data_IF_205220395871
#
_entry.id   IF_205220395871
#
_cell.length_a   1.000
_cell.length_b   1.000
_cell.length_c   1.000
_cell.angle_alpha   90.00
_cell.angle_beta   90.00
_cell.angle_gamma   90.00
#
_symmetry.space_group_name_H-M   'P 1'
#
loop_
_entity.id
_entity.type
_entity.pdbx_description
1 polymer ?
#
# COMPACT_ATOMS: atom_id res chain seq x y z
N UNK A 1 32.44 -14.12 -4.56
CA UNK A 1 31.17 -13.57 -4.33
C UNK A 1 30.82 -12.58 -5.14
N UNK A 2 29.82 -13.17 -5.93
CA UNK A 2 29.75 -11.88 -7.47
C UNK A 2 29.27 -10.90 -6.97
N UNK A 3 29.88 -9.54 -7.46
CA UNK A 3 29.20 -8.06 -6.66
C UNK A 3 28.14 -8.00 -7.58
N UNK A 4 27.16 -8.05 -6.67
CA UNK A 4 25.51 -7.84 -6.68
C UNK A 4 25.33 -6.72 -7.37
N UNK A 5 26.16 -5.43 -6.69
CA UNK A 5 25.84 -4.43 -6.92
C UNK A 5 25.45 -3.44 -8.45
N UNK A 6 25.95 -3.65 -9.24
CA UNK A 6 25.21 -3.27 -10.55
C UNK A 6 23.80 -3.85 -10.39
N UNK A 7 23.50 -4.91 -10.34
CA UNK A 7 22.20 -5.45 -10.37
C UNK A 7 21.36 -4.69 -9.66
N UNK A 8 21.84 -4.37 -8.23
CA UNK A 8 20.92 -3.68 -6.79
C UNK A 8 20.77 -1.81 -7.40
N UNK A 9 21.69 -1.25 -8.37
CA UNK A 9 21.75 0.14 -8.86
C UNK A 9 20.66 -0.14 -10.38
N UNK A 10 20.99 -0.69 -11.14
CA UNK A 10 20.26 -1.19 -12.28
C UNK A 10 18.64 -1.14 -12.02
N UNK A 11 18.34 -2.56 -10.64
CA UNK A 11 16.96 -2.47 -10.57
C UNK A 11 16.25 -0.99 -9.81
N UNK A 12 16.78 -0.37 -9.16
CA UNK A 12 16.65 1.46 -8.67
C UNK A 12 16.57 2.09 -9.94
N UNK A 13 17.25 1.89 -11.08
CA UNK A 13 17.02 3.27 -11.55
C UNK A 13 15.87 2.91 -12.50
N UNK A 14 15.92 1.27 -13.08
CA UNK A 14 14.79 1.18 -13.23
C UNK A 14 12.95 1.54 -13.23
N UNK A 15 13.49 0.99 -11.86
CA UNK A 15 11.96 1.57 -11.06
C UNK A 15 11.69 3.30 -10.78
N UNK A 16 12.72 3.87 -10.90
CA UNK A 16 12.51 5.61 -11.12
C UNK A 16 12.39 5.99 -12.40
N UNK A 17 12.87 4.88 -13.35
CA UNK A 17 12.36 5.54 -14.62
C UNK A 17 10.71 4.98 -14.97
N UNK A 18 10.37 3.87 -13.94
CA UNK A 18 9.25 3.51 -14.74
C UNK A 18 7.98 4.75 -14.18
N UNK A 19 8.52 5.04 -12.83
CA UNK A 19 7.62 5.74 -11.86
C UNK A 19 7.40 7.04 -12.58
N UNK A 20 8.63 7.79 -13.03
CA UNK A 20 8.92 8.63 -13.85
C UNK A 20 7.35 8.88 -14.96
N UNK A 21 7.55 7.97 -15.64
CA UNK A 21 6.55 7.62 -16.29
C UNK A 21 5.02 7.22 -16.03
N UNK A 22 5.20 7.18 -14.95
CA UNK A 22 3.27 7.08 -14.56
C UNK A 22 3.37 8.38 -14.21
N UNK A 23 4.20 8.97 -13.17
CA UNK A 23 3.75 10.45 -13.44
C UNK A 23 3.38 11.17 -14.42
N UNK A 24 4.12 11.19 -15.56
CA UNK A 24 4.09 11.66 -16.30
C UNK A 24 3.02 11.76 -17.29
N UNK A 25 2.30 10.28 -17.30
CA UNK A 25 1.20 9.70 -18.44
C UNK A 25 -0.02 9.86 -17.66
N UNK A 26 -0.01 9.72 -16.32
CA UNK A 26 -1.25 9.81 -15.29
C UNK A 26 -1.43 10.61 -13.92
N UNK A 27 -0.30 11.19 -13.46
CA UNK A 27 -0.20 12.19 -12.56
C UNK A 27 0.76 11.74 -11.31
N UNK A 28 0.69 12.51 -10.58
CA UNK A 28 1.47 11.94 -9.02
C UNK A 28 0.65 11.27 -8.50
N UNK A 29 -1.20 11.41 -8.55
CA UNK A 29 -2.10 10.45 -7.64
C UNK A 29 -1.84 9.03 -8.25
N UNK A 30 -1.90 8.77 -9.40
CA UNK A 30 -1.64 7.57 -9.58
C UNK A 30 -0.65 6.95 -8.91
N UNK A 31 0.62 7.44 -9.69
CA UNK A 31 2.11 7.15 -8.96
C UNK A 31 1.98 6.43 -7.31
N UNK A 32 1.86 7.87 -6.93
CA UNK A 32 1.85 7.19 -5.60
C UNK A 32 0.98 6.67 -4.94
N UNK A 33 -0.75 5.97 -5.30
CA UNK A 33 -1.32 5.30 -4.85
C UNK A 33 -0.94 3.94 -5.46
N UNK A 34 -0.18 3.58 -6.06
CA UNK A 34 0.57 2.54 -7.13
C UNK A 34 1.42 1.91 -6.08
N UNK A 35 2.00 2.42 -5.32
CA UNK A 35 3.42 2.06 -4.24
C UNK A 35 3.05 0.86 -3.60
N UNK A 36 2.26 1.35 -2.62
CA UNK A 36 1.74 0.56 -1.51
C UNK A 36 0.11 0.82 -1.22
N UNK A 37 -0.47 -0.16 -0.39
CA UNK A 37 -1.85 -0.24 -0.43
C UNK A 37 -2.17 0.55 0.92
N UNK A 38 -1.06 0.89 1.89
CA UNK A 38 -1.04 1.53 3.18
C UNK A 38 -0.15 2.91 2.74
N UNK A 39 0.39 3.40 1.32
CA UNK A 39 -0.38 4.73 1.19
C UNK A 39 -1.31 5.07 0.64
N UNK A 40 -1.82 6.57 0.64
CA UNK A 40 -2.78 6.78 0.00
C UNK A 40 -2.34 8.27 -0.13
N UNK A 41 -2.43 8.86 -1.33
CA UNK A 41 -2.65 10.04 -1.57
C UNK A 41 -3.67 11.11 -1.98
N UNK A 42 -4.28 11.70 -1.75
CA UNK A 42 -5.90 12.34 -2.05
C UNK A 42 -5.06 13.87 -0.83
N UNK A 43 -6.32 14.77 -2.06
CA UNK A 43 -6.47 16.08 -1.60
C UNK A 43 -4.84 16.90 -1.58
N UNK A 44 -3.98 16.67 -2.28
CA UNK A 44 -2.48 16.84 -2.02
C UNK A 44 -2.43 16.78 -0.95
N UNK A 45 -2.24 15.46 -0.07
CA UNK A 45 -1.64 14.85 1.22
C UNK A 45 -1.43 13.70 0.78
N UNK A 46 -0.38 12.76 1.15
CA UNK A 46 0.40 11.71 1.43
C UNK A 46 -0.32 11.34 2.56
N UNK A 47 -1.03 10.11 3.04
CA UNK A 47 -1.71 9.47 4.08
C UNK A 47 -0.81 8.03 4.37
N UNK A 48 -0.24 7.52 4.98
CA UNK A 48 0.48 6.09 5.80
C UNK A 48 -0.27 5.47 6.46
N UNK A 49 -0.65 4.35 6.21
CA UNK A 49 -1.64 3.52 7.77
C UNK A 49 -0.37 2.81 8.64
N UNK A 50 -0.09 3.52 8.77
CA UNK A 50 0.90 2.57 10.29
C UNK A 50 0.69 2.98 11.35
N UNK A 51 1.13 2.09 12.37
CA UNK A 51 0.72 2.22 13.92
C UNK A 51 1.33 3.44 14.70
N UNK A 52 1.94 3.64 13.93
CA UNK A 52 2.82 5.81 14.09
C UNK A 52 1.77 6.19 13.73
N UNK A 53 0.88 7.68 13.70
CA UNK A 53 0.39 8.38 12.53
C UNK A 53 1.48 9.34 12.72
N UNK A 54 2.16 9.09 11.32
CA UNK A 54 2.78 10.12 11.03
C UNK A 54 1.63 11.14 10.00
N UNK A 55 2.07 12.53 11.07
CA UNK A 55 1.61 13.66 10.19
C UNK A 55 2.91 14.81 9.05
N UNK A 56 2.81 14.37 8.02
CA UNK A 56 2.99 15.08 7.12
C UNK A 56 2.66 16.08 6.99
N UNK A 57 3.14 17.85 7.18
CA UNK A 57 2.22 18.86 6.71
C UNK A 57 2.38 18.81 5.22
N UNK A 58 1.64 19.29 4.65
CA UNK A 58 1.52 19.48 2.99
C UNK A 58 2.79 20.16 2.31
N UNK A 59 3.68 21.04 3.47
CA UNK A 59 5.08 21.91 3.03
C UNK A 59 6.57 21.27 2.93
N UNK A 60 6.21 19.89 3.46
CA UNK A 60 7.73 18.87 3.53
C UNK A 60 7.91 18.01 2.30
N UNK A 61 9.23 18.12 1.61
CA UNK A 61 9.60 17.18 0.32
C UNK A 61 10.05 15.88 1.35
N UNK A 62 9.03 15.08 0.08
CA UNK A 62 8.99 14.09 0.04
C UNK A 62 9.96 13.22 -0.52
N UNK A 63 11.10 12.41 -0.78
CA UNK A 63 11.74 11.77 -1.22
C UNK A 63 11.20 10.33 -1.62
N UNK A 64 10.81 10.18 -2.46
CA UNK A 64 11.18 8.27 -3.16
C UNK A 64 12.42 7.85 -2.83
N UNK A 65 12.74 7.00 -2.16
CA UNK A 65 13.65 5.94 -2.37
C UNK A 65 13.65 4.80 -2.85
N UNK A 66 13.58 3.92 -4.05
CA UNK A 66 13.63 2.87 -4.45
C UNK A 66 14.49 1.75 -3.93
N UNK A 67 14.14 0.54 -3.35
CA UNK A 67 15.43 -0.50 -2.88
C UNK A 67 15.66 -1.56 -2.59
N UNK A 68 16.22 -1.98 -3.97
CA UNK A 68 16.08 -3.48 -4.06
C UNK A 68 16.42 -4.77 -2.95
N UNK A 69 16.79 -4.41 -1.72
CA UNK A 69 17.00 -4.80 -0.60
C UNK A 69 15.94 -4.42 0.68
N UNK A 70 14.62 -3.26 0.42
CA UNK A 70 13.22 -3.12 1.04
C UNK A 70 12.54 -4.13 0.61
N UNK A 71 11.65 -4.74 1.35
CA UNK A 71 11.16 -5.88 1.53
C UNK A 71 9.55 -5.61 1.92
N UNK A 72 9.38 -4.41 2.59
CA UNK A 72 8.13 -3.32 2.88
C UNK A 72 8.28 -1.78 2.46
N UNK A 73 7.57 -1.01 2.50
CA UNK A 73 7.44 0.04 2.62
C UNK A 73 7.85 0.62 4.15
N UNK A 74 9.11 1.34 4.02
CA UNK A 74 9.12 2.46 5.45
C UNK A 74 9.20 3.54 5.00
N UNK A 75 8.83 4.77 5.83
CA UNK A 75 8.63 5.91 6.19
C UNK A 75 10.20 6.19 7.13
N UNK A 76 11.21 7.42 6.40
CA UNK A 76 12.33 7.48 7.29
C UNK A 76 12.63 9.34 7.52
N UNK A 77 12.11 9.67 8.81
CA UNK A 77 12.17 10.71 9.03
C UNK A 77 14.05 11.15 9.33
N UNK A 78 14.69 12.03 8.29
CA UNK A 78 15.92 12.51 8.57
C UNK A 78 16.21 13.24 10.34
N UNK A 79 16.85 12.37 10.79
CA UNK A 79 16.86 12.82 12.69
C UNK A 79 17.50 14.29 12.52
N UNK A 80 18.52 14.98 11.26
CA UNK A 80 18.56 16.20 11.46
C UNK A 80 18.07 17.20 10.74
N UNK A 81 17.11 16.51 10.38
CA UNK A 81 15.73 17.68 9.62
C UNK A 81 15.96 18.36 8.47
N UNK A 82 17.55 17.86 7.79
CA UNK A 82 18.10 19.14 7.07
C UNK A 82 17.54 18.37 5.33
N UNK A 83 16.99 17.15 5.58
CA UNK A 83 16.72 16.88 4.25
C UNK A 83 15.61 15.90 3.75
N UNK A 84 14.66 16.26 4.83
CA UNK A 84 13.17 15.95 4.50
C UNK A 84 12.88 14.55 4.86
N UNK A 85 11.60 14.03 4.45
CA UNK A 85 11.08 12.91 4.51
C UNK A 85 11.60 11.89 3.73
N UNK A 86 11.98 10.62 3.89
CA UNK A 86 12.13 9.57 2.88
C UNK A 86 11.14 8.50 2.77
N UNK A 87 10.74 8.06 1.69
CA UNK A 87 9.68 7.07 2.11
C UNK A 87 10.96 5.54 0.76
N UNK A 88 10.62 4.65 1.67
CA UNK A 88 11.70 3.35 1.28
C UNK A 88 10.91 2.92 0.91
N UNK A 89 10.79 2.45 -0.01
CA UNK A 89 10.21 1.21 -0.75
C UNK A 89 10.51 0.13 -2.10
N UNK A 90 10.31 -0.99 -2.13
CA UNK A 90 10.85 -2.11 -2.91
C UNK A 90 10.88 -1.74 -4.34
N UNK A 91 12.10 -2.05 -4.94
CA UNK A 91 11.89 -1.78 -6.22
C UNK A 91 10.91 -2.98 -6.73
N UNK A 92 10.72 -2.51 -8.10
CA UNK A 92 9.85 -3.56 -9.35
C UNK A 92 10.59 -4.85 -9.63
N UNK A 93 10.09 -5.87 -9.38
CA UNK A 93 11.08 -7.11 -10.12
C UNK A 93 10.75 -6.94 -11.41
N UNK A 94 11.43 -6.92 -12.15
CA UNK A 94 11.29 -6.85 -14.14
C UNK A 94 10.56 -8.31 -14.73
N UNK A 95 10.42 -9.21 -14.08
CA UNK A 95 9.65 -10.13 -14.52
C UNK A 95 8.81 -10.90 -13.65
N UNK A 96 8.54 -9.72 -12.22
CA UNK A 96 7.63 -10.37 -11.17
C UNK A 96 6.32 -10.36 -11.12
N UNK A 97 5.23 -10.35 -10.83
CA UNK A 97 4.15 -10.00 -10.32
C UNK A 97 4.35 -8.52 -9.67
N UNK A 98 3.76 -7.43 -9.98
CA UNK A 98 3.40 -6.41 -9.17
C UNK A 98 3.06 -7.05 -7.48
N UNK A 99 4.15 -6.46 -6.69
CA UNK A 99 3.88 -7.22 -5.23
C UNK A 99 2.36 -6.55 -4.92
N UNK A 100 2.23 -5.61 -5.13
CA UNK A 100 0.67 -4.67 -5.22
C UNK A 100 -0.58 -5.36 -5.92
N UNK A 101 0.16 -6.30 -6.61
CA UNK A 101 -1.16 -7.04 -7.28
C UNK A 101 -1.48 -7.99 -6.79
N UNK A 102 -0.77 -8.55 -5.79
CA UNK A 102 -0.89 -9.82 -5.21
C UNK A 102 -1.72 -9.81 -3.36
N UNK A 103 -1.91 -7.93 -3.90
CA UNK A 103 -2.83 -7.66 -2.45
C UNK A 103 -4.12 -7.57 -2.66
N UNK A 104 -4.98 -7.75 -2.00
CA UNK A 104 -5.81 -7.99 -0.58
C UNK A 104 -6.94 -7.26 -2.05
N UNK A 105 -8.20 -7.76 -2.31
CA UNK A 105 -9.77 -6.87 -2.15
C UNK A 105 -9.78 -5.78 -1.90
N UNK A 106 -9.73 -4.98 -2.37
CA UNK A 106 -9.67 -3.33 -1.42
C UNK A 106 -11.47 -3.48 -0.41
N UNK A 107 -11.61 -4.22 -0.59
CA UNK A 107 -13.92 -4.19 -0.43
C UNK A 107 -13.09 -4.88 0.61
N UNK A 108 -12.58 -6.75 0.55
CA UNK A 108 -12.59 -7.28 1.97
C UNK A 108 -11.50 -6.70 3.02
N UNK A 109 -10.76 -5.80 2.81
CA UNK A 109 -9.40 -5.55 3.62
C UNK A 109 -10.31 -4.23 4.45
N UNK A 110 -11.30 -3.46 4.02
CA UNK A 110 -12.32 -2.53 4.96
C UNK A 110 -12.82 -2.83 5.63
N UNK A 111 -13.66 -4.50 5.12
CA UNK A 111 -14.27 -5.16 6.31
C UNK A 111 -13.83 -5.78 7.58
N UNK A 112 -12.57 -6.94 6.98
CA UNK A 112 -12.05 -7.56 8.08
C UNK A 112 -10.73 -7.14 8.30
N UNK A 113 -10.40 -5.85 7.97
CA UNK A 113 -9.20 -5.68 7.74
C UNK A 113 -8.08 -5.84 7.57
N UNK A 114 -6.80 -5.36 6.52
CA UNK A 114 -5.98 -5.42 5.91
C UNK A 114 -5.28 -6.50 6.20
N UNK A 115 -4.53 -7.02 7.00
CA UNK A 115 -3.89 -8.04 7.83
C UNK A 115 -4.55 -8.91 7.63
N UNK A 116 -5.85 -9.44 8.05
CA UNK A 116 -6.29 -10.71 8.31
C UNK A 116 -6.87 -11.16 6.61
N UNK A 117 -7.17 -10.54 5.92
CA UNK A 117 -7.29 -10.01 3.59
C UNK A 117 -5.96 -10.26 3.45
N UNK A 118 -4.87 -10.17 4.13
CA UNK A 118 -3.51 -10.26 3.27
C UNK A 118 -3.01 -11.98 3.49
N UNK A 119 -3.47 -11.91 4.90
CA UNK A 119 -3.17 -13.38 5.40
C UNK A 119 -4.31 -14.22 4.41
N UNK A 120 -5.20 -14.00 4.74
CA UNK A 120 -6.38 -14.60 3.70
C UNK A 120 -6.38 -15.27 2.13
N UNK A 121 -5.09 -13.60 1.69
CA UNK A 121 -5.34 -14.44 0.29
C UNK A 121 -3.81 -15.00 -0.17
N UNK A 122 -3.02 -14.83 0.91
CA UNK A 122 -1.49 -15.98 0.68
C UNK A 122 -1.79 -17.26 1.31
N UNK A 123 -3.01 -17.56 1.87
CA UNK A 123 -3.69 -18.88 2.51
C UNK A 123 -4.70 -20.04 1.21
N UNK A 124 -4.15 -19.40 0.25
CA UNK A 124 -4.81 -19.98 -1.22
C UNK A 124 -3.81 -21.65 -1.19
N UNK A 125 -2.68 -21.54 -0.67
CA UNK A 125 -1.84 -22.67 -0.66
C UNK A 125 -2.06 -22.87 1.22
N UNK A 126 -1.66 -23.91 1.85
CA UNK A 126 -1.20 -24.41 2.89
C UNK A 126 -0.10 -23.93 3.24
N UNK A 127 0.34 -23.13 4.56
CA UNK A 127 1.48 -22.37 4.60
C UNK A 127 1.53 -22.32 6.46
N UNK A 128 2.53 -22.73 7.05
CA UNK A 128 2.84 -22.02 8.54
C UNK A 128 2.62 -20.66 9.17
N UNK A 129 2.67 -20.55 10.36
CA UNK A 129 2.71 -19.37 11.03
C UNK A 129 4.12 -19.03 10.60
N UNK A 130 4.90 -19.21 10.64
CA UNK A 130 6.84 -18.70 10.24
C UNK A 130 6.12 -18.37 8.87
N UNK A 131 5.77 -19.21 7.80
CA UNK A 131 6.05 -19.02 6.64
C UNK A 131 4.90 -17.80 6.11
N UNK A 132 4.47 -17.71 6.86
CA UNK A 132 3.08 -16.64 6.91
C UNK A 132 4.24 -15.27 7.51
N UNK A 133 4.67 -14.84 8.86
CA UNK A 133 5.26 -13.98 9.14
C UNK A 133 6.27 -13.59 8.54
N UNK A 134 6.92 -14.33 8.34
CA UNK A 134 8.32 -14.00 7.03
C UNK A 134 7.68 -13.14 5.60
N UNK A 135 6.45 -13.73 5.05
CA UNK A 135 6.04 -13.19 3.62
C UNK A 135 5.21 -12.22 3.90
N UNK A 136 4.48 -11.95 4.93
CA UNK A 136 3.74 -10.77 5.48
C UNK A 136 4.39 -9.50 6.25
N UNK A 137 5.83 -9.72 6.70
CA UNK A 137 6.55 -8.89 7.64
C UNK A 137 6.06 -8.97 8.25
N UNK A 138 5.25 -9.86 9.27
CA UNK A 138 4.36 -9.98 10.99
C UNK A 138 5.25 -10.45 11.96
N UNK A 139 5.39 -10.03 13.07
CA UNK A 139 5.80 -11.19 14.28
C UNK A 139 4.86 -12.32 14.06
N UNK A 140 5.34 -13.36 14.62
CA UNK A 140 4.70 -14.50 14.40
C UNK A 140 3.56 -14.66 15.55
N UNK A 141 3.78 -13.60 16.62
CA UNK A 141 2.61 -13.37 17.55
C UNK A 141 1.48 -13.04 16.92
N UNK A 142 1.90 -11.91 16.60
CA UNK A 142 0.63 -11.00 15.22
C UNK A 142 -0.39 -12.25 14.22
N UNK A 143 0.56 -12.69 13.93
CA UNK A 143 -0.11 -13.60 12.76
C UNK A 143 -0.60 -14.71 13.46
N UNK A 144 -0.18 -15.33 14.51
CA UNK A 144 -0.59 -15.92 15.32
C UNK A 144 -2.01 -15.43 15.50
N UNK A 145 -2.32 -14.52 16.30
CA UNK A 145 -3.18 -13.84 16.86
C UNK A 145 -4.43 -13.70 15.45
N UNK A 146 -4.26 -13.04 14.57
CA UNK A 146 -4.90 -12.82 13.62
C UNK A 146 -5.26 -13.82 12.79
N UNK A 147 -4.58 -15.27 12.95
CA UNK A 147 -4.95 -16.86 12.34
C UNK A 147 -6.33 -16.92 13.60
N UNK A 148 -5.59 -16.58 15.06
CA UNK A 148 -7.01 -17.55 15.61
C UNK A 148 -8.05 -16.65 15.57
N UNK A 149 -8.18 -15.68 15.19
CA UNK A 149 -10.00 -14.79 14.75
C UNK A 149 -10.23 -15.68 13.35
N UNK A 150 -9.31 -15.49 12.27
CA UNK A 150 -9.70 -16.39 11.46
C UNK A 150 -10.55 -17.79 11.21
N UNK A 151 -9.76 -18.37 12.03
CA UNK A 151 -10.24 -20.09 12.36
C UNK A 151 -11.39 -19.80 13.08
N UNK A 152 -11.30 -18.54 14.37
CA UNK A 152 -13.02 -18.70 14.79
C UNK A 152 -13.93 -18.24 14.03
N UNK A 153 -13.67 -17.38 13.01
CA UNK A 153 -14.43 -16.65 12.09
C UNK A 153 -14.89 -17.78 10.83
N UNK A 154 -14.22 -19.15 11.36
CA UNK A 154 -14.33 -20.35 10.12
C UNK A 154 -13.83 -20.16 8.73
N UNK A 155 -12.76 -19.05 8.82
CA UNK A 155 -12.43 -18.24 7.41
C UNK A 155 -10.79 -18.96 7.15
N UNK A 156 -10.01 -19.55 7.89
CA UNK A 156 -9.32 -20.90 7.89
C UNK A 156 -9.18 -22.18 8.21
N UNK A 157 -8.68 -23.13 7.75
CA UNK A 157 -8.40 -24.47 9.17
C UNK A 157 -7.27 -24.21 9.45
N UNK A 158 -6.93 -25.67 10.20
CA UNK A 158 -5.74 -25.79 10.73
C UNK A 158 -5.63 -27.30 10.49
N UNK A 159 -4.16 -27.78 10.09
CA UNK A 159 -3.94 -29.28 10.26
C UNK A 159 -2.54 -29.42 10.51
N UNK A 160 -2.71 -30.01 11.29
CA UNK A 160 -0.88 -30.48 11.73
C UNK A 160 -0.13 -31.71 11.24
N UNK A 161 0.70 -31.01 11.00
CA UNK A 161 1.85 -32.78 10.31
C UNK A 161 3.03 -32.44 10.93
N UNK A 162 3.56 -33.79 11.64
CA UNK A 162 4.64 -33.16 12.66
C UNK A 162 4.64 -32.23 13.57
N UNK A 163 5.46 -31.76 13.82
CA UNK A 163 5.52 -30.62 14.72
C UNK A 163 5.21 -29.10 13.92
N UNK A 164 5.04 -29.30 12.84
CA UNK A 164 4.05 -27.84 12.25
C UNK A 164 2.93 -28.08 12.03
N UNK A 165 2.08 -26.66 11.79
CA UNK A 165 0.67 -26.40 11.68
C UNK A 165 0.62 -25.45 10.52
N UNK A 166 -0.14 -26.40 9.69
CA UNK A 166 -0.46 -25.52 8.50
C UNK A 166 -2.18 -24.73 8.41
N UNK A 167 -2.13 -23.98 8.11
CA UNK A 167 -3.18 -23.32 7.61
C UNK A 167 -3.36 -22.93 6.38
N UNK A 168 -5.05 -23.25 6.06
CA UNK A 168 -5.43 -23.19 4.44
C UNK A 168 -6.77 -22.06 4.66
N UNK A 169 -7.13 -21.63 3.72
CA UNK A 169 -8.34 -20.92 3.52
C UNK A 169 -9.72 -22.10 3.06
N UNK A 170 -10.63 -22.21 4.32
CA UNK A 170 -12.13 -22.37 3.95
C UNK A 170 -13.03 -22.33 2.56
N UNK A 171 -13.66 -23.15 1.92
CA UNK A 171 -14.49 -22.85 1.01
C UNK A 171 -14.89 -21.55 1.38
N UNK A 172 -15.38 -21.10 2.56
CA UNK A 172 -16.43 -19.63 2.98
C UNK A 172 -14.99 -18.82 2.75
N UNK A 173 -14.02 -18.81 2.78
CA UNK A 173 -12.92 -18.00 2.46
C UNK A 173 -13.05 -17.49 0.66
N UNK A 174 -12.74 -18.54 -0.08
CA UNK A 174 -12.41 -18.44 -1.48
C UNK A 174 -13.73 -17.88 -1.77
N UNK A 175 -15.14 -18.21 -1.34
CA UNK A 175 -16.44 -17.40 -1.96
C UNK A 175 -16.14 -15.90 -1.78
N UNK A 176 -15.59 -15.51 -0.25
CA UNK A 176 -15.38 -14.52 -0.58
C UNK A 176 -14.04 -13.80 -1.35
N UNK A 177 -13.01 -14.53 -1.63
CA UNK A 177 -11.54 -13.76 -2.05
C UNK A 177 -12.48 -14.02 -3.84
N UNK A 178 -13.20 -14.47 -4.23
CA UNK A 178 -13.68 -14.22 -6.00
C UNK A 178 -15.09 -13.56 -6.07
N UNK A 179 -15.64 -13.04 -5.01
CA UNK A 179 -16.59 -12.37 -5.33
C UNK A 179 -16.13 -10.81 -5.85
N UNK A 180 -15.10 -10.63 -5.19
CA UNK A 180 -14.61 -9.16 -5.23
C UNK A 180 -14.03 -8.58 -6.53
N UNK A 181 -13.44 -9.76 -7.02
CA UNK A 181 -12.63 -9.35 -8.63
C UNK A 181 -13.67 -9.30 -9.37
N UNK A 182 -15.41 -9.24 -9.28
CA UNK A 182 -16.11 -9.54 -10.38
C UNK A 182 -17.05 -7.77 -10.09
N UNK A 183 -16.70 -7.12 -9.00
CA UNK A 183 -17.51 -6.06 -8.94
C UNK A 183 -17.06 -5.09 -9.17
N UNK A 184 -15.84 -5.03 -8.88
CA UNK A 184 -14.39 -3.59 -9.36
C UNK A 184 -14.72 -3.05 -10.71
N UNK A 185 -15.63 -3.74 -11.34
CA UNK A 185 -15.86 -3.46 -12.73
C UNK A 185 -16.90 -3.19 -13.33
N UNK A 186 -18.33 -2.75 -12.86
CA UNK A 186 -19.41 -1.84 -12.75
C UNK A 186 -19.60 -0.94 -11.95
N UNK A 187 -18.78 -0.82 -11.00
CA UNK A 187 -18.94 0.72 -10.22
C UNK A 187 -18.44 1.65 -10.39
N UNK A 188 -17.89 1.55 -11.75
CA UNK A 188 -16.63 3.07 -12.21
C UNK A 188 -17.51 3.68 -12.96
N UNK A 189 -18.98 3.93 -13.31
CA UNK A 189 -19.79 5.05 -14.18
C UNK A 189 -20.74 5.32 -13.05
N UNK A 190 -21.20 6.71 -12.91
CA UNK A 190 -22.21 7.24 -12.39
C UNK A 190 -21.65 7.40 -10.70
N UNK A 191 -21.49 8.62 -10.47
CA UNK A 191 -22.36 10.08 -10.69
C UNK A 191 -21.30 11.04 -10.55
N UNK A 192 -21.65 11.96 -11.57
CA UNK A 192 -20.91 13.14 -11.43
C UNK A 192 -22.00 14.17 -10.99
N UNK A 193 -21.80 14.71 -9.72
CA UNK A 193 -23.02 15.84 -9.11
C UNK A 193 -21.93 17.23 -9.58
N UNK A 194 -22.65 17.96 -10.81
CA UNK A 194 -21.96 19.18 -10.00
C UNK A 194 -22.34 19.73 -9.17
N UNK A 195 -20.74 20.50 -8.32
CA UNK A 195 -20.30 21.63 -7.94
C UNK A 195 -20.59 22.71 -7.95
N UNK A 196 -21.78 23.40 -7.41
CA UNK A 196 -21.66 24.76 -7.15
C UNK A 196 -20.59 25.76 -7.01
N UNK A 197 -19.89 26.98 -8.14
CA UNK A 197 -18.93 27.28 -7.90
C UNK A 197 -19.00 28.12 -6.70
N UNK A 198 -17.75 28.26 -6.55
CA UNK A 198 -17.87 29.72 -5.19
C UNK A 198 -17.99 31.04 -5.81
N UNK A 199 -18.09 31.89 -4.92
CA UNK A 199 -18.14 33.42 -5.42
C UNK A 199 -16.86 33.77 -5.16
N UNK A 200 -16.57 34.68 -6.47
CA UNK A 200 -15.62 35.51 -6.92
C UNK A 200 -15.60 36.70 -5.38
N UNK A 201 -13.54 37.21 -4.87
CA UNK A 201 -13.70 37.49 -3.71
C UNK A 201 -13.75 39.04 -4.61
N UNK A 202 -14.00 40.17 -3.34
CA UNK A 202 -14.31 41.57 -3.80
C UNK A 202 -12.90 42.09 -3.97
N UNK A 203 -13.60 43.10 -5.19
CA UNK A 203 -12.18 44.32 -5.65
C UNK A 203 -11.88 45.13 -4.33
N UNK A 204 -10.57 45.56 -4.71
CA UNK A 204 -9.63 45.98 -3.65
C UNK A 204 -9.94 47.54 -3.98
N UNK A 205 -10.53 48.95 -3.84
CA UNK A 205 -10.50 50.00 -4.48
C UNK A 205 -9.28 50.96 -3.51
N UNK A 206 -7.91 50.73 -4.34
CA UNK A 206 -7.05 51.69 -4.29
C UNK A 206 -7.46 53.41 -4.46
N UNK A 207 -8.30 54.41 -3.47
CA UNK A 207 -8.18 55.52 -3.61
C UNK A 207 -7.07 56.34 -3.12
N UNK A 208 -6.14 56.51 -3.50
CA UNK A 208 -5.05 57.77 -3.50
C UNK A 208 -5.72 58.82 -4.22
N UNK A 209 -6.00 59.86 -3.68
CA UNK A 209 -5.67 61.60 -4.26
C UNK A 209 -5.73 62.43 -2.73
N UNK A 210 -4.24 62.75 -3.26
CA UNK A 210 -3.69 64.34 -2.36
C UNK A 210 -4.57 65.59 -2.94
N UNK A 211 -5.06 66.24 -2.36
CA UNK A 211 -4.76 67.87 -2.04
C UNK A 211 -5.01 68.48 -0.74
#
# INVERSE_FOLDING_TARGET
>A
MAPLWPSIVASAEADVDHRARIIARSGLHTALNSLHWQITYRCCALHLESEQQIGVAGSTDITLFPSALAHSWLVSVDPWQERGIYLIYPTRRPNGPDRSARGTDPLLGSVIGHSRSALLADLDVPRTTTQLADRQHLGSSTVSYHLTHLLRAGLVTRVREGSRVYYQRTANADRLCVRSTRDDGARGLRRDRPVRPAPRPAAYHEGVVSA
#
